data_IF_679952448896
#
_entry.id   IF_679952448896
#
_cell.length_a   1.000
_cell.length_b   1.000
_cell.length_c   1.000
_cell.angle_alpha   90.00
_cell.angle_beta   90.00
_cell.angle_gamma   90.00
#
_symmetry.space_group_name_H-M   'P 1'
#
loop_
_entity.id
_entity.type
_entity.pdbx_description
1 polymer ?
#
# COMPACT_ATOMS: atom_id res chain seq x y z
N UNK A 1 8.19 20.44 14.67
CA UNK A 1 6.93 20.45 15.35
C UNK A 1 6.60 19.04 15.58
N UNK A 2 6.58 18.88 16.95
CA UNK A 2 5.97 17.56 17.38
C UNK A 2 4.39 17.79 17.76
N UNK A 3 3.76 16.47 17.30
CA UNK A 3 2.34 16.19 17.88
C UNK A 3 2.12 14.94 18.77
N UNK A 4 1.98 15.11 20.29
CA UNK A 4 2.40 14.22 21.17
C UNK A 4 1.09 13.74 21.98
N UNK A 5 0.96 12.67 22.19
CA UNK A 5 -0.34 12.35 23.50
C UNK A 5 0.40 11.78 24.41
N UNK A 6 0.30 11.88 25.87
CA UNK A 6 0.99 11.95 27.28
C UNK A 6 0.38 10.27 27.71
N UNK A 7 -1.06 10.18 27.44
CA UNK A 7 -2.17 9.35 28.41
C UNK A 7 -3.07 8.40 27.59
N UNK A 8 -3.34 9.31 26.38
CA UNK A 8 -4.22 8.24 25.38
C UNK A 8 -3.90 9.12 23.87
N UNK A 9 -5.14 9.03 23.00
CA UNK A 9 -4.95 9.17 21.91
C UNK A 9 -5.22 10.35 21.06
N UNK A 10 -4.31 11.00 20.20
CA UNK A 10 -4.97 12.16 19.32
C UNK A 10 -5.53 11.64 17.50
N UNK A 11 -6.72 12.43 18.23
CA UNK A 11 -7.82 12.19 17.24
C UNK A 11 -7.75 13.38 15.85
N UNK A 12 -7.98 13.32 14.91
CA UNK A 12 -7.96 14.28 14.21
C UNK A 12 -9.21 14.05 13.35
N UNK A 13 -10.32 15.43 13.22
CA UNK A 13 -11.57 14.96 12.19
C UNK A 13 -11.30 16.55 11.53
N UNK A 14 -11.87 16.23 10.09
CA UNK A 14 -11.86 16.90 9.30
C UNK A 14 -12.96 16.85 8.52
N UNK A 15 -13.60 18.19 7.77
CA UNK A 15 -15.00 18.07 7.14
C UNK A 15 -14.55 17.42 5.45
N UNK A 16 -13.12 18.10 5.00
CA UNK A 16 -13.40 17.48 3.89
C UNK A 16 -11.58 16.61 3.50
N UNK A 17 -11.28 16.44 4.76
CA UNK A 17 -10.41 15.08 4.69
C UNK A 17 -9.05 16.06 5.09
N UNK A 18 -7.75 14.86 5.22
CA UNK A 18 -6.80 15.01 6.06
C UNK A 18 -5.53 14.51 5.11
N UNK A 19 -4.28 15.70 5.22
CA UNK A 19 -3.58 15.19 4.39
C UNK A 19 -2.09 15.23 5.35
N UNK A 20 -1.07 14.35 5.27
CA UNK A 20 0.06 14.65 5.79
C UNK A 20 1.10 14.59 4.52
N UNK A 21 1.66 15.32 4.47
CA UNK A 21 2.96 15.44 3.75
C UNK A 21 4.39 15.76 4.18
N UNK A 22 5.28 15.43 3.57
CA UNK A 22 6.29 15.23 3.64
C UNK A 22 7.30 16.92 2.22
N UNK A 23 8.44 17.38 2.96
CA UNK A 23 8.88 18.13 1.60
C UNK A 23 9.24 17.71 1.00
N UNK A 24 9.48 16.39 0.96
CA UNK A 24 10.15 15.20 -0.51
C UNK A 24 8.77 14.84 -1.26
N UNK A 25 8.31 14.86 -1.21
CA UNK A 25 6.38 14.46 -1.87
C UNK A 25 5.73 13.23 -1.25
N UNK A 26 6.06 12.59 -0.41
CA UNK A 26 5.30 11.26 0.15
C UNK A 26 4.33 11.90 1.03
N UNK A 27 3.05 11.16 0.89
CA UNK A 27 1.80 11.65 2.11
C UNK A 27 0.91 10.45 2.25
N UNK A 28 -0.21 11.14 3.21
CA UNK A 28 -0.72 10.16 3.63
C UNK A 28 -2.09 11.10 3.57
N UNK A 29 -2.92 10.38 2.45
CA UNK A 29 -4.31 11.58 2.15
C UNK A 29 -6.00 9.90 2.95
N UNK A 30 -6.74 11.10 3.76
CA UNK A 30 -7.93 10.91 3.94
C UNK A 30 -8.79 10.91 3.77
N UNK A 31 -9.42 11.00 2.98
CA UNK A 31 -10.61 12.19 1.90
C UNK A 31 -11.59 11.13 1.17
N UNK A 32 -12.96 11.76 1.23
CA UNK A 32 -14.47 10.39 0.36
C UNK A 32 -14.47 9.13 1.08
N UNK A 33 -13.85 9.14 2.50
CA UNK A 33 -14.39 7.13 2.34
C UNK A 33 -12.85 6.72 1.78
N UNK A 34 -11.40 7.12 1.12
CA UNK A 34 -10.63 6.36 0.86
C UNK A 34 -9.32 6.74 1.81
N UNK A 35 -8.48 5.68 1.96
CA UNK A 35 -6.97 5.93 1.82
C UNK A 35 -5.95 5.80 0.82
N UNK A 36 -5.27 7.32 0.55
CA UNK A 36 -4.22 6.79 -0.78
C UNK A 36 -2.94 7.15 0.27
N UNK A 37 -1.50 6.72 -0.12
CA UNK A 37 -0.36 6.62 0.42
C UNK A 37 -0.13 6.14 -0.96
N UNK A 38 1.07 7.72 -1.40
CA UNK A 38 1.89 7.96 -1.85
C UNK A 38 3.06 8.58 -1.74
N UNK A 39 4.51 8.19 -2.65
CA UNK A 39 6.22 8.23 -2.09
C UNK A 39 6.91 8.26 -3.14
N UNK A 40 7.10 9.59 -4.14
CA UNK A 40 7.85 9.56 -5.26
C UNK A 40 9.13 8.03 -4.99
N UNK A 41 9.87 7.67 -3.96
CA UNK A 41 10.90 6.69 -4.36
C UNK A 41 10.38 5.32 -3.85
N UNK A 42 10.06 5.19 -2.47
CA UNK A 42 9.68 3.84 -2.26
C UNK A 42 8.38 4.03 -1.14
N UNK A 43 7.95 2.80 -0.82
CA UNK A 43 6.86 2.57 0.28
C UNK A 43 7.74 1.18 0.92
N UNK A 44 7.80 0.89 2.15
CA UNK A 44 8.21 0.22 2.60
C UNK A 44 7.19 -0.21 3.75
N UNK A 45 6.36 -1.97 3.77
CA UNK A 45 5.23 -2.22 4.37
C UNK A 45 5.55 -3.23 5.47
N UNK A 46 6.11 -3.20 6.49
CA UNK A 46 7.09 -4.27 7.72
C UNK A 46 5.85 -4.45 8.41
N UNK A 47 5.29 -5.62 8.15
CA UNK A 47 4.37 -5.86 9.35
C UNK A 47 4.48 -7.96 9.50
N UNK A 48 4.43 -8.55 10.38
CA UNK A 48 4.02 -9.93 10.04
C UNK A 48 3.03 -10.51 9.52
N UNK A 49 2.07 -9.61 9.82
CA UNK A 49 0.75 -10.06 8.77
C UNK A 49 0.26 -9.18 8.02
N UNK A 50 -0.10 -9.24 6.33
CA UNK A 50 -1.45 -8.11 6.10
C UNK A 50 -2.15 -8.91 5.43
N UNK A 51 -3.50 -8.30 6.00
CA UNK A 51 -4.58 -8.87 5.45
C UNK A 51 -5.19 -8.66 4.60
N UNK A 52 -5.37 -8.72 3.44
CA UNK A 52 -5.88 -7.87 1.83
C UNK A 52 -7.40 -8.39 2.14
N UNK A 53 -8.06 -7.52 2.29
CA UNK A 53 -9.42 -8.04 2.60
C UNK A 53 -10.21 -7.28 1.14
N UNK A 54 -11.44 -7.83 1.28
CA UNK A 54 -11.91 -7.72 0.06
C UNK A 54 -11.95 -8.70 -1.26
N UNK A 55 -13.48 -9.45 -1.46
CA UNK A 55 -13.93 -10.68 -2.92
C UNK A 55 -13.12 -10.90 -3.65
N UNK A 56 -12.92 -9.51 -4.33
CA UNK A 56 -12.35 -10.12 -5.83
C UNK A 56 -10.55 -8.79 -5.74
N UNK A 57 -10.42 -9.06 -4.61
CA UNK A 57 -8.70 -8.23 -4.80
C UNK A 57 -7.81 -9.56 -4.92
N UNK A 58 -7.14 -9.81 -6.24
CA UNK A 58 -6.50 -10.47 -7.05
C UNK A 58 -4.94 -10.16 -6.94
N UNK A 59 -4.24 -10.34 -5.57
CA UNK A 59 -3.38 -9.90 -5.10
C UNK A 59 -2.62 -11.36 -5.24
N UNK A 60 -3.41 -12.21 -4.99
CA UNK A 60 -2.97 -13.54 -5.39
C UNK A 60 -2.28 -14.34 -6.62
N UNK A 61 -2.67 -13.75 -7.84
CA UNK A 61 -2.32 -14.38 -8.94
C UNK A 61 -1.37 -13.79 -9.97
N UNK A 62 -0.46 -13.43 -9.50
CA UNK A 62 0.90 -13.03 -9.83
C UNK A 62 2.49 -13.64 -9.71
N UNK A 63 2.07 -14.83 -9.73
CA UNK A 63 3.34 -15.77 -9.18
C UNK A 63 3.21 -17.32 -10.18
N UNK A 64 2.52 -17.48 -10.84
CA UNK A 64 2.26 -18.35 -11.79
C UNK A 64 3.68 -18.02 -12.62
N UNK A 65 4.88 -18.47 -12.95
CA UNK A 65 6.17 -18.64 -13.50
C UNK A 65 5.44 -19.37 -14.93
N UNK A 66 5.43 -18.53 -15.82
CA UNK A 66 5.31 -18.46 -17.20
C UNK A 66 6.26 -19.73 -17.49
N UNK A 67 6.24 -20.92 -17.60
CA UNK A 67 6.86 -21.82 -18.40
C UNK A 67 6.67 -21.45 -19.89
N UNK A 68 7.64 -21.30 -20.40
CA UNK A 68 7.82 -21.02 -21.55
C UNK A 68 8.31 -22.76 -22.41
N UNK A 69 7.45 -23.32 -22.65
CA UNK A 69 7.41 -24.66 -23.30
C UNK A 69 8.14 -24.39 -24.82
N UNK A 70 9.48 -24.60 -24.93
CA UNK A 70 10.00 -24.37 -26.16
C UNK A 70 9.15 -25.24 -27.15
N UNK A 71 8.91 -25.08 -27.92
CA UNK A 71 8.30 -25.99 -29.58
C UNK A 71 9.23 -26.80 -30.03
N UNK A 72 10.66 -26.79 -30.02
CA UNK A 72 11.69 -27.13 -30.74
C UNK A 72 12.28 -27.95 -30.09
N UNK A 73 11.97 -28.93 -29.20
CA UNK A 73 13.15 -29.84 -27.90
C UNK A 73 12.09 -31.26 -28.90
N UNK A 74 12.17 -31.16 -29.92
CA UNK A 74 12.06 -32.62 -30.32
C UNK A 74 13.56 -32.91 -30.93
N UNK A 75 14.04 -34.05 -29.66
CA UNK A 75 15.08 -34.96 -30.07
C UNK A 75 14.60 -35.79 -30.61
N UNK A 76 15.54 -36.89 -31.52
CA UNK A 76 15.42 -37.68 -32.25
C UNK A 76 15.15 -39.07 -31.31
#
# INVERSE_FOLDING_TARGET
MNLNSINDEIVLNAAQGITLTSTGGAYIKIKNGSVEIGAPGKIDLKSASILWGGEHLHLKKSFNLMVVEDPHLNIL
#
